data_IF_256718558123
#
_entry.id   IF_256718558123
#
_cell.length_a   1.000
_cell.length_b   1.000
_cell.length_c   1.000
_cell.angle_alpha   90.00
_cell.angle_beta   90.00
_cell.angle_gamma   90.00
#
_symmetry.space_group_name_H-M   'P 1'
#
loop_
_entity.id
_entity.type
_entity.pdbx_description
1 polymer ?
#
# COMPACT_ATOMS: atom_id res chain seq x y z
N UNK A 1 0.86 -2.77 -8.55
CA UNK A 1 1.26 -2.36 -7.45
C UNK A 1 1.50 -3.68 -6.07
N UNK A 2 2.94 -3.51 -5.78
CA UNK A 2 3.13 -4.37 -4.75
C UNK A 2 2.98 -3.88 -3.72
N UNK A 3 2.22 -4.62 -2.50
CA UNK A 3 2.03 -4.09 -1.26
C UNK A 3 2.36 -5.10 -0.41
N UNK A 4 3.30 -4.88 0.37
CA UNK A 4 3.85 -5.81 1.96
C UNK A 4 3.33 -5.01 2.85
N UNK A 5 2.32 -5.80 3.73
CA UNK A 5 1.75 -5.17 5.43
C UNK A 5 1.47 -6.15 5.57
N UNK A 6 1.68 -6.84 7.01
CA UNK A 6 1.19 -7.48 8.37
C UNK A 6 -0.44 -6.75 8.06
N UNK A 7 -1.41 -7.50 8.27
CA UNK A 7 -2.88 -7.25 8.23
C UNK A 7 -3.03 -6.67 9.36
N UNK A 8 -3.32 -5.40 8.96
CA UNK A 8 -4.02 -4.35 9.69
C UNK A 8 -5.20 -3.45 8.89
N UNK A 9 -5.35 -2.46 9.75
CA UNK A 9 -6.49 -1.38 9.30
C UNK A 9 -5.52 -0.37 7.94
N UNK A 10 -4.40 -0.43 7.83
CA UNK A 10 -3.69 -0.03 6.93
C UNK A 10 -3.56 -0.67 5.84
N UNK A 11 -3.76 -1.97 5.70
CA UNK A 11 -3.38 -2.87 4.73
C UNK A 11 -4.96 -2.67 3.95
N UNK A 12 -5.62 -2.29 4.44
CA UNK A 12 -7.22 -2.08 4.22
C UNK A 12 -7.43 -1.02 3.28
N UNK A 13 -6.61 0.08 4.23
CA UNK A 13 -6.52 1.78 3.62
C UNK A 13 -5.61 1.73 2.00
N UNK A 14 -4.08 0.86 2.64
CA UNK A 14 -3.37 0.79 1.35
C UNK A 14 -4.32 0.20 0.30
N UNK A 15 -5.00 -0.84 0.13
CA UNK A 15 -5.69 -1.57 -1.17
C UNK A 15 -6.49 -0.73 -1.46
N UNK A 16 -7.52 0.13 -0.70
CA UNK A 16 -8.30 1.02 -1.25
C UNK A 16 -7.40 2.32 -1.97
N UNK A 17 -6.66 2.57 -1.69
CA UNK A 17 -5.79 3.82 -2.00
C UNK A 17 -5.23 3.54 -3.32
N UNK A 18 -4.88 2.48 -3.51
CA UNK A 18 -4.50 1.62 -4.75
C UNK A 18 -5.56 1.58 -5.72
N UNK A 19 -6.63 0.87 -5.60
CA UNK A 19 -7.78 0.55 -6.23
C UNK A 19 -8.41 2.43 -6.74
N UNK A 20 -8.47 3.15 -5.68
CA UNK A 20 -9.57 4.72 -5.69
C UNK A 20 -8.21 5.53 -7.03
N UNK A 21 -6.95 4.74 -6.92
CA UNK A 21 -6.23 5.83 -7.74
C UNK A 21 -6.34 5.07 -9.59
N UNK A 22 -6.71 3.80 -9.15
CA UNK A 22 -7.18 3.34 -10.74
C UNK A 22 -6.29 1.99 -10.80
N UNK A 23 -5.51 1.95 -9.69
CA UNK A 23 -4.29 0.76 -10.13
C UNK A 23 -4.87 -0.52 -9.55
N UNK A 24 -3.89 -1.87 -10.05
CA UNK A 24 -4.07 -3.13 -9.18
C UNK A 24 -3.13 -3.42 -8.22
N UNK A 25 -3.70 -4.10 -7.31
CA UNK A 25 -2.69 -4.68 -6.31
C UNK A 25 -1.91 -5.59 -6.16
N UNK A 26 -1.03 -6.13 -5.84
CA UNK A 26 -0.01 -8.04 -5.72
C UNK A 26 -0.10 -7.76 -4.64
N UNK A 27 -0.81 -8.93 -3.47
CA UNK A 27 -0.31 -8.99 -1.83
C UNK A 27 1.07 -9.52 -1.55
N UNK A 28 2.08 -9.12 -1.30
CA UNK A 28 3.03 -10.29 -1.13
C UNK A 28 3.39 -10.03 0.49
N UNK A 29 3.37 -11.17 1.09
CA UNK A 29 3.34 -11.54 2.53
C UNK A 29 4.77 -11.84 2.83
N UNK A 30 5.11 -10.79 3.96
CA UNK A 30 6.13 -10.53 4.70
C UNK A 30 6.91 -11.88 5.21
N UNK A 31 5.74 -12.91 5.96
CA UNK A 31 6.42 -14.18 6.15
C UNK A 31 6.79 -15.34 5.60
N UNK A 32 6.43 -15.12 4.10
CA UNK A 32 6.99 -15.60 3.09
C UNK A 32 8.68 -15.70 3.08
N UNK A 33 9.39 -16.83 3.05
CA UNK A 33 11.12 -16.59 2.62
C UNK A 33 11.09 -16.13 1.45
N UNK A 34 12.46 -15.03 1.41
CA UNK A 34 12.20 -13.52 0.54
C UNK A 34 12.50 -14.34 -0.98
N UNK A 35 13.04 -15.66 -1.23
CA UNK A 35 12.81 -15.89 -3.06
C UNK A 35 11.44 -16.27 -3.12
N UNK A 36 10.45 -16.25 -2.56
CA UNK A 36 9.15 -16.61 -2.47
C UNK A 36 8.82 -14.70 -3.42
N UNK A 37 9.24 -13.93 -2.22
CA UNK A 37 8.64 -12.78 -2.59
C UNK A 37 9.44 -12.44 -3.60
N UNK A 38 10.11 -12.21 -3.76
CA UNK A 38 11.07 -12.19 -4.90
C UNK A 38 10.68 -12.72 -6.57
N UNK A 39 10.37 -14.13 -6.76
CA UNK A 39 9.69 -14.91 -7.78
C UNK A 39 8.27 -13.76 -7.69
N UNK A 40 7.43 -13.55 -6.78
CA UNK A 40 6.26 -13.03 -6.97
C UNK A 40 6.14 -11.74 -7.69
N UNK A 41 7.65 -10.74 -7.07
CA UNK A 41 7.67 -9.44 -7.86
C UNK A 41 7.82 -9.51 -8.94
N UNK A 42 8.76 -10.70 -9.24
CA UNK A 42 9.66 -10.97 -10.58
C UNK A 42 8.35 -11.03 -11.68
N UNK A 43 7.60 -12.19 -11.14
CA UNK A 43 6.05 -12.43 -12.37
C UNK A 43 5.03 -11.68 -12.64
N UNK A 44 4.90 -10.90 -11.33
CA UNK A 44 3.92 -9.26 -11.46
C UNK A 44 4.51 -8.03 -11.79
N UNK A 45 5.91 -7.89 -12.02
CA UNK A 45 6.66 -6.95 -12.72
C UNK A 45 5.63 -5.36 -12.39
N UNK A 46 5.67 -5.58 -10.27
CA UNK A 46 5.05 -4.43 -10.55
C UNK A 46 5.28 -3.15 -10.76
N UNK A 47 5.20 -2.04 -10.86
CA UNK A 47 5.29 -0.67 -10.96
C UNK A 47 6.23 0.19 -9.26
N UNK A 48 5.62 -0.29 -8.19
CA UNK A 48 5.94 -0.02 -7.03
C UNK A 48 5.57 -0.52 -6.04
N UNK A 49 6.43 -1.04 -5.15
CA UNK A 49 5.77 -1.37 -3.95
C UNK A 49 5.76 -0.88 -2.49
N UNK A 50 4.42 -0.68 -2.02
CA UNK A 50 3.70 0.22 -0.82
C UNK A 50 4.23 -0.73 0.59
N UNK A 51 4.80 -0.35 1.54
CA UNK A 51 5.17 -0.91 2.80
C UNK A 51 5.70 -0.04 4.00
N UNK A 52 5.68 -0.29 4.90
CA UNK A 52 6.48 0.75 6.22
C UNK A 52 7.85 0.18 6.50
N UNK A 53 8.42 1.39 7.12
CA UNK A 53 9.95 1.27 7.17
C UNK A 53 10.19 0.48 8.22
N UNK A 54 9.30 -0.72 8.70
CA UNK A 54 9.59 -1.67 10.02
C UNK A 54 9.72 -2.90 8.72
N UNK A 55 9.12 -2.90 7.73
CA UNK A 55 9.48 -4.00 6.81
C UNK A 55 10.35 -3.73 5.46
N UNK A 56 11.07 -2.64 5.27
CA UNK A 56 12.00 -2.12 4.15
C UNK A 56 12.98 -3.71 3.75
N UNK A 57 13.50 -3.85 5.39
CA UNK A 57 14.59 -4.98 5.26
C UNK A 57 13.99 -6.86 4.96
N UNK A 58 12.53 -6.68 5.12
CA UNK A 58 11.86 -7.74 5.15
C UNK A 58 11.92 -8.13 3.79
N UNK A 59 11.72 -6.72 2.63
CA UNK A 59 11.68 -6.85 1.19
C UNK A 59 12.06 -5.95 0.23
N UNK A 60 13.16 -6.34 0.47
CA UNK A 60 14.27 -5.38 -0.59
C UNK A 60 14.29 -5.81 -2.32
N UNK A 61 13.43 -5.05 -2.50
CA UNK A 61 13.35 -4.76 -4.19
C UNK A 61 14.42 -4.16 -4.76
N UNK A 62 15.80 -4.27 -5.15
CA UNK A 62 16.87 -4.09 -6.00
C UNK A 62 16.60 -2.89 -6.77
N UNK A 63 15.30 -2.09 -7.47
CA UNK A 63 15.04 -1.17 -8.56
C UNK A 63 13.56 -0.93 -8.31
N UNK A 64 12.89 -1.22 -7.47
CA UNK A 64 10.80 -1.13 -7.43
C UNK A 64 11.07 0.59 -6.52
N UNK A 65 10.74 1.13 -7.34
CA UNK A 65 10.18 2.68 -6.34
C UNK A 65 9.83 1.90 -4.91
N UNK A 66 9.93 2.71 -3.74
CA UNK A 66 9.53 2.19 -2.73
C UNK A 66 8.43 3.52 -2.38
N UNK A 67 7.03 3.11 -1.85
CA UNK A 67 6.42 4.33 -0.81
C UNK A 67 5.48 3.94 0.50
N UNK A 68 6.17 4.37 1.43
CA UNK A 68 6.48 4.43 2.84
C UNK A 68 4.56 4.83 2.82
N UNK A 69 4.23 4.02 3.78
CA UNK A 69 3.52 3.85 4.16
C UNK A 69 2.98 5.25 5.59
N UNK A 70 4.03 4.73 6.45
CA UNK A 70 4.50 5.83 7.92
C UNK A 70 5.12 6.89 7.44
N UNK A 71 5.29 7.19 6.53
CA UNK A 71 6.08 8.12 6.14
C UNK A 71 5.28 9.64 7.02
N UNK A 72 5.54 10.26 7.73
CA UNK A 72 5.10 11.39 8.10
C UNK A 72 4.30 12.53 7.25
N UNK A 73 2.67 12.46 7.60
CA UNK A 73 2.10 13.23 6.33
C UNK A 73 2.93 14.60 6.13
N UNK A 74 3.56 14.95 4.99
CA UNK A 74 3.44 16.33 4.61
C UNK A 74 2.39 17.37 4.55
N UNK A 75 2.52 18.08 5.32
CA UNK A 75 1.26 18.97 5.39
C UNK A 75 0.23 19.34 4.14
N UNK A 76 -0.57 18.53 3.86
CA UNK A 76 -1.23 18.46 2.70
C UNK A 76 -2.81 19.16 3.12
N UNK A 77 -2.22 21.10 2.97
CA UNK A 77 -3.23 21.92 3.48
C UNK A 77 -4.20 21.80 2.05
N UNK A 78 -5.23 21.23 2.46
CA UNK A 78 -6.62 21.29 1.53
C UNK A 78 -6.03 20.01 0.76
N UNK A 79 -6.58 18.24 1.10
CA UNK A 79 -7.05 17.46 0.27
C UNK A 79 -8.62 17.44 0.60
N UNK A 80 -9.58 17.87 -0.83
CA UNK A 80 -11.42 18.00 -0.43
C UNK A 80 -11.29 16.40 0.32
N UNK A 81 -11.88 16.63 1.32
CA UNK A 81 -12.54 15.51 2.38
C UNK A 81 -13.61 14.66 1.04
N UNK A 82 -13.01 13.51 0.47
CA UNK A 82 -14.51 12.55 -0.30
C UNK A 82 -15.07 11.92 0.62
N UNK A 83 -15.77 12.54 1.96
CA UNK A 83 -16.40 11.98 2.21
C UNK A 83 -17.76 11.33 1.83
N UNK A 84 -17.88 9.60 1.52
CA UNK A 84 -18.94 9.43 0.80
C UNK A 84 -20.42 10.06 1.47
N UNK A 85 -21.11 10.40 0.49
CA UNK A 85 -22.51 10.82 0.56
C UNK A 85 -23.46 10.29 1.33
N UNK A 86 -24.17 10.81 2.39
CA UNK A 86 -24.94 10.17 3.21
C UNK A 86 -24.89 9.85 4.48
N UNK A 87 -25.41 11.08 5.36
CA UNK A 87 -25.64 10.84 6.66
C UNK A 87 -26.75 12.44 6.28
N UNK A 88 -27.96 12.30 6.10
CA UNK A 88 -29.03 13.18 6.28
C UNK A 88 -29.13 12.93 7.56
N UNK A 89 -29.42 14.29 9.26
CA UNK A 89 -30.27 13.88 9.74
C UNK A 89 -31.67 13.99 9.54
N UNK A 90 -32.64 13.07 9.58
CA UNK A 90 -33.85 13.02 9.70
C UNK A 90 -34.33 14.45 11.03
N UNK A 91 -35.41 14.68 10.59
CA UNK A 91 -36.29 15.54 11.91
C UNK A 91 -35.73 15.38 13.02
#
# INVERSE_FOLDING_TARGET
MAVCLHRSTDMVVALLAILKAGGAYVPVDPDLPASRQHHMLDDSAPVALLTTQALLDVIAPSSLPVLLLDTPRRSTDALPNHQPAGQRPEA
#
